data_IF_374263127459
#
_entry.id   IF_374263127459
#
_cell.length_a   1.000
_cell.length_b   1.000
_cell.length_c   1.000
_cell.angle_alpha   90.00
_cell.angle_beta   90.00
_cell.angle_gamma   90.00
#
_symmetry.space_group_name_H-M   'P 1'
#
loop_
_entity.id
_entity.type
_entity.pdbx_description
1 polymer ?
#
# COMPACT_ATOMS: atom_id res chain seq x y z
N UNK A 1 15.27 -20.03 -21.59
CA UNK A 1 16.12 -18.97 -20.28
C UNK A 1 14.88 -19.53 -19.13
N UNK A 2 13.80 -19.51 -19.28
CA UNK A 2 12.49 -19.63 -18.43
C UNK A 2 12.76 -20.60 -17.77
N UNK A 3 12.57 -21.75 -18.73
CA UNK A 3 12.87 -23.29 -18.31
C UNK A 3 13.64 -23.79 -17.22
N UNK A 4 14.86 -23.54 -17.40
CA UNK A 4 16.27 -23.63 -16.78
C UNK A 4 15.95 -23.38 -15.13
N UNK A 5 15.87 -22.11 -15.32
CA UNK A 5 15.80 -21.12 -14.08
C UNK A 5 14.80 -21.11 -13.14
N UNK A 6 13.62 -21.22 -14.05
CA UNK A 6 12.58 -21.45 -13.18
C UNK A 6 12.39 -22.82 -12.74
N UNK A 7 12.55 -23.50 -13.17
CA UNK A 7 12.38 -25.18 -12.63
C UNK A 7 13.50 -25.21 -11.45
N UNK A 8 14.39 -24.88 -11.70
CA UNK A 8 15.79 -24.82 -10.69
C UNK A 8 15.52 -24.28 -9.50
N UNK A 9 14.53 -22.97 -9.51
CA UNK A 9 14.77 -22.25 -8.69
C UNK A 9 13.45 -22.83 -7.84
N UNK A 10 12.33 -23.31 -8.22
CA UNK A 10 11.18 -24.25 -7.58
C UNK A 10 11.31 -25.58 -7.08
N UNK A 11 12.59 -26.10 -7.50
CA UNK A 11 12.79 -27.40 -6.49
C UNK A 11 13.67 -27.22 -6.00
N UNK A 12 14.51 -26.02 -5.68
CA UNK A 12 15.86 -26.12 -5.16
C UNK A 12 15.30 -25.84 -3.51
N UNK A 13 16.58 -26.34 -2.57
CA UNK A 13 15.69 -26.29 -0.69
C UNK A 13 16.05 -24.61 -0.67
N UNK A 14 15.29 -24.06 0.13
CA UNK A 14 15.39 -22.42 0.35
C UNK A 14 16.80 -21.70 0.23
N UNK A 15 17.30 -22.15 1.23
CA UNK A 15 19.02 -22.12 1.23
C UNK A 15 19.38 -21.63 -0.19
N UNK A 16 19.30 -22.47 -0.61
CA UNK A 16 20.00 -22.80 -2.45
C UNK A 16 19.34 -22.25 -3.52
N UNK A 17 18.01 -21.24 -2.83
CA UNK A 17 17.49 -20.60 -3.98
C UNK A 17 17.92 -19.08 -4.08
N UNK A 18 18.72 -18.64 -4.86
CA UNK A 18 19.10 -17.54 -5.45
C UNK A 18 18.18 -15.92 -5.87
N UNK A 19 18.04 -15.67 -5.07
CA UNK A 19 17.34 -14.35 -5.00
C UNK A 19 17.32 -13.25 -6.27
N UNK A 20 18.42 -13.26 -6.68
CA UNK A 20 18.69 -12.41 -8.23
C UNK A 20 17.69 -13.33 -9.32
N UNK A 21 16.93 -14.75 -8.55
CA UNK A 21 16.09 -14.64 -9.96
C UNK A 21 15.22 -14.01 -9.85
N UNK A 22 14.33 -13.60 -9.19
CA UNK A 22 12.95 -12.69 -8.73
C UNK A 22 13.82 -11.67 -9.09
N UNK A 23 14.67 -11.14 -9.20
CA UNK A 23 15.23 -9.45 -9.57
C UNK A 23 15.17 -9.52 -10.91
N UNK A 24 15.72 -10.79 -11.61
CA UNK A 24 16.09 -10.59 -12.95
C UNK A 24 14.15 -10.86 -13.79
N UNK A 25 12.93 -11.39 -12.96
CA UNK A 25 12.28 -11.50 -13.53
C UNK A 25 11.56 -10.09 -13.14
N UNK A 26 12.19 -9.56 -12.23
CA UNK A 26 10.96 -8.43 -12.39
C UNK A 26 11.86 -7.34 -13.13
N UNK A 27 13.11 -7.13 -13.73
CA UNK A 27 13.87 -6.42 -14.32
C UNK A 27 13.78 -6.61 -16.31
N UNK A 28 12.96 -8.13 -16.36
CA UNK A 28 12.81 -8.17 -18.01
C UNK A 28 11.28 -7.93 -17.77
N UNK A 29 10.19 -7.78 -16.90
CA UNK A 29 9.21 -7.38 -16.81
C UNK A 29 8.63 -5.95 -17.08
N UNK A 30 9.70 -4.83 -16.11
CA UNK A 30 9.66 -4.02 -16.29
C UNK A 30 10.24 -3.41 -18.19
N UNK A 31 11.42 -4.29 -18.09
CA UNK A 31 11.86 -3.90 -20.01
C UNK A 31 10.57 -4.22 -20.93
N UNK A 32 9.78 -5.46 -20.94
CA UNK A 32 8.83 -6.07 -21.69
C UNK A 32 7.67 -5.31 -21.49
N UNK A 33 7.31 -5.08 -20.50
CA UNK A 33 6.03 -5.00 -19.86
C UNK A 33 4.91 -6.06 -20.39
N UNK A 34 4.13 -5.27 -21.10
CA UNK A 34 2.75 -5.91 -21.66
C UNK A 34 3.13 -7.81 -22.74
N UNK A 35 4.22 -7.74 -23.12
CA UNK A 35 4.44 -8.58 -23.94
C UNK A 35 5.39 -9.59 -22.56
N UNK A 36 5.18 -9.70 -21.47
CA UNK A 36 5.24 -10.32 -20.43
C UNK A 36 4.26 -11.43 -20.23
N UNK A 37 3.04 -10.68 -19.92
CA UNK A 37 1.75 -11.04 -20.17
C UNK A 37 1.41 -12.52 -20.06
N UNK A 38 1.53 -13.27 -21.22
CA UNK A 38 1.42 -14.81 -21.24
C UNK A 38 2.38 -15.59 -20.35
N UNK A 39 3.63 -15.05 -20.06
CA UNK A 39 5.06 -15.01 -19.70
C UNK A 39 4.70 -15.39 -18.03
N UNK A 40 3.83 -14.72 -17.24
CA UNK A 40 3.76 -14.30 -15.72
C UNK A 40 2.92 -15.59 -15.37
N UNK A 41 2.10 -16.06 -15.59
CA UNK A 41 1.10 -17.26 -15.06
C UNK A 41 2.51 -18.36 -14.44
N UNK A 42 3.33 -19.04 -15.22
CA UNK A 42 4.67 -19.43 -15.34
C UNK A 42 5.63 -19.32 -14.16
N UNK A 43 5.88 -17.77 -14.84
CA UNK A 43 6.92 -17.33 -13.79
C UNK A 43 6.24 -17.17 -12.18
N UNK A 44 4.78 -16.72 -11.86
CA UNK A 44 4.33 -17.09 -10.75
C UNK A 44 4.04 -18.52 -10.06
N UNK A 45 3.47 -19.28 -10.91
CA UNK A 45 4.00 -20.77 -10.51
C UNK A 45 5.38 -21.03 -10.13
N UNK A 46 6.35 -20.72 -10.45
CA UNK A 46 7.69 -21.34 -9.58
C UNK A 46 8.26 -20.68 -9.05
N UNK A 47 7.91 -19.38 -8.42
CA UNK A 47 8.52 -18.11 -7.39
C UNK A 47 7.50 -17.77 -6.65
N UNK A 48 6.30 -17.91 -6.85
CA UNK A 48 5.47 -17.39 -5.78
C UNK A 48 5.56 -17.82 -4.48
N UNK A 49 4.82 -19.32 -4.30
CA UNK A 49 4.84 -20.08 -3.01
C UNK A 49 5.89 -20.50 -2.29
N UNK A 50 6.71 -20.87 -3.05
CA UNK A 50 7.95 -20.89 -2.30
C UNK A 50 8.82 -20.12 -1.74
N UNK A 51 8.62 -19.06 -2.44
CA UNK A 51 9.13 -17.92 -1.81
C UNK A 51 8.41 -17.56 -0.34
N UNK A 52 7.40 -16.97 -0.88
CA UNK A 52 6.74 -16.57 -0.04
C UNK A 52 6.42 -17.64 1.70
N UNK A 53 6.56 -18.89 1.34
CA UNK A 53 6.84 -19.48 2.68
C UNK A 53 8.20 -19.55 3.19
N UNK A 54 8.75 -18.80 2.42
CA UNK A 54 10.88 -18.90 2.99
C UNK A 54 10.16 -17.33 3.67
N UNK A 55 10.29 -16.21 3.05
CA UNK A 55 10.15 -14.85 3.59
C UNK A 55 9.04 -14.53 4.69
N UNK A 56 7.99 -15.50 5.22
CA UNK A 56 7.01 -15.34 5.94
C UNK A 56 7.01 -16.20 7.08
N UNK A 57 8.05 -16.78 7.85
CA UNK A 57 8.36 -17.15 9.06
C UNK A 57 8.54 -16.71 9.56
N UNK A 58 9.13 -15.43 9.55
CA UNK A 58 9.91 -14.94 10.50
C UNK A 58 10.12 -13.62 10.10
N UNK A 59 10.66 -12.25 10.72
CA UNK A 59 10.88 -10.58 9.85
C UNK A 59 12.31 -10.86 9.83
N UNK A 60 12.96 -11.76 10.20
CA UNK A 60 14.70 -11.50 10.45
C UNK A 60 15.32 -12.52 8.71
N UNK A 61 15.13 -13.81 8.35
CA UNK A 61 15.24 -14.60 7.45
C UNK A 61 15.66 -14.06 5.80
N UNK A 62 16.22 -14.51 5.46
CA UNK A 62 16.14 -14.19 3.68
C UNK A 62 15.91 -12.29 3.05
N UNK A 63 16.21 -11.43 3.86
CA UNK A 63 15.89 -10.07 3.45
C UNK A 63 16.00 -9.70 1.92
N UNK A 64 16.61 -9.88 1.15
CA UNK A 64 17.28 -10.17 -0.23
C UNK A 64 15.48 -10.54 -0.54
N UNK A 65 15.64 -11.80 -0.31
CA UNK A 65 14.30 -12.74 -1.03
C UNK A 65 13.35 -11.46 -0.94
N UNK A 66 13.03 -11.33 0.67
CA UNK A 66 11.57 -10.02 0.21
C UNK A 66 11.82 -8.68 -0.43
N UNK A 67 12.51 -8.36 -0.50
CA UNK A 67 12.69 -7.47 -1.24
C UNK A 67 12.49 -7.06 -3.40
N UNK A 68 13.33 -8.61 -3.02
CA UNK A 68 13.08 -8.60 -4.79
C UNK A 68 11.73 -9.51 -4.94
N UNK A 69 11.29 -9.92 -4.21
CA UNK A 69 9.69 -10.37 -4.42
C UNK A 69 8.73 -9.71 -4.50
N UNK A 70 8.37 -8.88 -3.14
CA UNK A 70 7.62 -7.50 -3.53
C UNK A 70 8.30 -6.62 -5.03
N UNK A 71 9.44 -6.54 -4.82
CA UNK A 71 9.63 -5.87 -6.70
C UNK A 71 9.40 -6.94 -7.46
N UNK A 72 9.45 -7.86 -8.10
CA UNK A 72 8.95 -8.71 -8.59
C UNK A 72 6.99 -8.53 -8.94
N UNK A 73 6.03 -8.91 -7.25
CA UNK A 73 5.12 -8.33 -7.80
C UNK A 73 4.79 -6.96 -8.12
N UNK A 74 5.34 -6.34 -7.61
CA UNK A 74 5.19 -4.73 -8.14
C UNK A 74 5.44 -4.27 -9.66
N UNK A 75 6.50 -5.03 -10.55
CA UNK A 75 6.70 -5.30 -11.78
C UNK A 75 5.73 -5.94 -12.49
N UNK A 76 5.21 -7.30 -11.81
CA UNK A 76 3.89 -7.74 -12.76
C UNK A 76 2.34 -6.63 -12.13
N UNK A 77 2.50 -5.87 -11.02
CA UNK A 77 0.82 -5.39 -11.01
C UNK A 77 0.81 -3.92 -11.61
N UNK A 78 1.91 -3.43 -12.11
CA UNK A 78 2.67 -2.40 -12.86
C UNK A 78 2.18 -2.63 -14.29
N UNK A 79 2.70 -3.93 -15.07
CA UNK A 79 2.82 -4.15 -15.96
C UNK A 79 2.17 -5.29 -17.03
N UNK A 80 1.75 -6.11 -16.35
CA UNK A 80 0.97 -7.34 -16.71
C UNK A 80 0.12 -7.48 -15.08
N UNK A 81 -1.21 -6.54 -15.17
CA UNK A 81 -2.36 -6.82 -14.22
C UNK A 81 -3.09 -7.51 -15.06
N UNK A 82 -3.36 -7.56 -16.26
CA UNK A 82 -4.13 -8.94 -16.83
C UNK A 82 -3.74 -10.55 -16.50
N UNK A 83 -2.55 -10.63 -16.33
CA UNK A 83 -2.13 -11.66 -15.69
C UNK A 83 -2.78 -11.75 -14.34
N UNK A 84 -2.81 -11.08 -13.41
CA UNK A 84 -3.10 -11.26 -12.09
C UNK A 84 -4.27 -11.47 -11.83
N UNK A 85 -5.41 -10.30 -12.69
CA UNK A 85 -6.71 -10.34 -12.91
C UNK A 85 -7.24 -12.33 -12.68
N UNK A 86 -6.03 -13.24 -14.05
CA UNK A 86 -6.57 -14.20 -14.36
C UNK A 86 -6.24 -15.31 -13.35
N UNK A 87 -5.68 -14.89 -11.79
CA UNK A 87 -5.66 -15.54 -10.67
C UNK A 87 -7.00 -16.11 -10.32
N UNK A 88 -6.76 -17.32 -9.50
CA UNK A 88 -7.78 -17.96 -9.14
C UNK A 88 -7.82 -17.19 -7.37
N UNK A 89 -9.32 -17.27 -7.01
CA UNK A 89 -9.69 -16.66 -5.92
C UNK A 89 -8.83 -17.26 -4.18
N UNK A 90 -7.92 -18.15 -4.41
CA UNK A 90 -7.38 -18.64 -3.62
C UNK A 90 -5.75 -17.86 -4.11
N UNK A 91 -5.09 -17.83 -5.04
CA UNK A 91 -3.88 -17.27 -5.43
C UNK A 91 -3.85 -15.78 -5.16
N UNK A 92 -4.94 -15.38 -5.70
CA UNK A 92 -5.11 -13.43 -5.05
C UNK A 92 -5.55 -13.11 -3.89
N UNK A 93 -6.02 -14.06 -2.92
CA UNK A 93 -5.97 -14.22 -1.62
C UNK A 93 -4.41 -13.96 -1.40
N UNK A 94 -3.81 -14.99 -1.19
CA UNK A 94 -2.08 -15.37 -1.39
C UNK A 94 -1.37 -13.75 -1.72
N UNK A 95 -2.05 -13.31 -2.67
CA UNK A 95 -1.02 -12.06 -2.93
C UNK A 95 -1.39 -11.12 -2.11
N UNK A 96 -2.97 -10.57 -1.52
CA UNK A 96 -3.46 -9.87 -0.93
C UNK A 96 -2.88 -10.32 0.71
N UNK A 97 -2.82 -11.51 1.39
CA UNK A 97 -2.30 -11.51 2.17
C UNK A 97 -0.86 -11.37 2.29
N UNK A 98 -0.08 -11.59 1.35
CA UNK A 98 1.42 -11.34 0.76
C UNK A 98 1.65 -9.71 1.25
N UNK A 99 0.78 -8.69 0.75
CA UNK A 99 1.02 -7.39 0.77
C UNK A 99 0.43 -6.46 2.15
N UNK A 100 -0.18 -7.21 2.71
CA UNK A 100 -0.81 -7.05 4.06
C UNK A 100 0.28 -7.55 4.75
N UNK A 101 0.96 -8.55 4.71
CA UNK A 101 2.24 -8.86 5.85
C UNK A 101 3.63 -7.54 5.57
N UNK A 102 3.38 -7.52 4.25
CA UNK A 102 4.72 -6.37 3.62
C UNK A 102 4.68 -5.01 4.20
N UNK A 103 3.28 -4.66 4.65
CA UNK A 103 3.24 -3.34 4.93
C UNK A 103 2.89 -3.25 6.48
N UNK A 104 2.37 -4.65 6.84
CA UNK A 104 2.66 -4.69 8.65
C UNK A 104 4.15 -4.95 8.99
N UNK A 105 5.23 -5.11 8.13
CA UNK A 105 6.61 -5.54 8.35
C UNK A 105 7.36 -4.07 8.98
N UNK A 106 8.81 -4.28 10.02
CA UNK A 106 9.31 -3.27 10.77
C UNK A 106 10.15 -2.83 9.83
N UNK A 107 11.18 -3.21 8.64
CA UNK A 107 11.61 -2.92 8.06
C UNK A 107 10.81 -2.05 7.06
N UNK A 108 11.19 -0.48 6.70
CA UNK A 108 10.39 0.42 6.35
C UNK A 108 10.61 0.61 5.11
N UNK A 109 11.56 0.00 4.45
CA UNK A 109 11.50 -0.57 2.88
C UNK A 109 10.37 -1.41 2.73
N UNK A 110 10.72 -2.62 3.12
CA UNK A 110 9.64 -3.67 2.40
C UNK A 110 7.99 -3.26 2.68
N UNK A 111 7.95 -2.25 4.38
CA UNK A 111 6.57 -1.62 3.87
C UNK A 111 5.93 -0.63 3.32
N UNK A 112 6.81 0.27 3.22
CA UNK A 112 6.77 1.20 1.89
C UNK A 112 6.55 0.35 0.23
N UNK A 113 7.21 -0.73 0.18
CA UNK A 113 6.65 -1.34 -1.02
C UNK A 113 5.53 -1.96 -1.20
N UNK A 114 4.98 -2.50 0.16
CA UNK A 114 4.11 -3.37 0.65
C UNK A 114 2.81 -1.89 0.02
N UNK A 115 2.76 -0.82 0.44
CA UNK A 115 1.85 0.10 0.78
C UNK A 115 1.66 0.67 -0.80
N UNK A 116 2.84 0.15 -1.45
CA UNK A 116 3.16 1.10 -3.04
C UNK A 116 2.27 -0.02 -4.13
N UNK A 117 2.57 -1.22 -3.95
CA UNK A 117 1.92 -2.09 -4.36
C UNK A 117 0.64 -2.04 -4.23
N UNK A 118 0.23 -2.27 -2.86
CA UNK A 118 -1.44 -2.22 -2.36
C UNK A 118 -2.33 -0.97 -3.56
N UNK A 119 -1.34 0.28 -3.31
CA UNK A 119 -2.21 1.60 -4.11
C UNK A 119 -2.17 1.14 -5.89
N UNK A 120 -0.93 0.30 -6.48
CA UNK A 120 -1.25 0.07 -7.20
C UNK A 120 -2.53 -0.74 -8.47
N UNK A 121 -2.29 -1.81 -7.51
CA UNK A 121 -3.59 -2.83 -7.14
C UNK A 121 -5.10 -2.32 -6.98
N UNK A 122 -5.30 -1.68 -6.07
CA UNK A 122 -6.38 -0.91 -5.77
C UNK A 122 -6.75 0.16 -6.87
N UNK A 123 -5.93 0.81 -7.56
CA UNK A 123 -5.64 1.68 -8.98
C UNK A 123 -6.22 0.80 -10.41
N UNK A 124 -6.00 -0.29 -10.25
CA UNK A 124 -5.82 -1.24 -11.52
C UNK A 124 -7.00 -2.20 -11.24
N UNK A 125 -7.60 -2.29 -10.26
CA UNK A 125 -9.02 -3.04 -9.88
C UNK A 125 -10.42 -1.74 -9.97
N UNK A 126 -10.04 -0.89 -9.52
CA UNK A 126 -11.33 -0.04 -10.14
C UNK A 126 -11.29 0.02 -11.31
N UNK A 127 -10.23 0.26 -12.20
CA UNK A 127 -10.16 0.53 -13.96
C UNK A 127 -10.78 -0.94 -14.43
N UNK A 128 -11.27 -1.99 -13.25
CA UNK A 128 -11.07 -3.76 -14.17
C UNK A 128 -12.77 -3.48 -13.90
N UNK A 129 -12.97 -5.00 -14.81
CA UNK A 129 -14.48 -5.36 -15.05
C UNK A 129 -14.64 -6.43 -13.44
N UNK A 130 -13.77 -6.36 -13.02
CA UNK A 130 -13.62 -6.84 -11.42
C UNK A 130 -13.81 -6.05 -10.22
N UNK A 131 -13.92 -4.86 -10.57
CA UNK A 131 -13.89 -4.03 -9.67
C UNK A 131 -15.07 -4.31 -8.33
N UNK A 132 -16.47 -4.42 -8.74
CA UNK A 132 -17.35 -5.23 -7.51
C UNK A 132 -17.21 -5.90 -6.77
N UNK A 133 -16.63 -7.41 -7.26
CA UNK A 133 -15.92 -8.37 -6.84
C UNK A 133 -14.56 -8.38 -6.00
N UNK A 134 -13.79 -7.26 -6.63
CA UNK A 134 -12.62 -7.04 -5.73
C UNK A 134 -12.85 -6.56 -4.45
N UNK A 135 -13.93 -5.49 -4.61
CA UNK A 135 -14.13 -4.25 -3.05
C UNK A 135 -14.76 -5.08 -2.45
N UNK A 136 -15.57 -5.97 -2.90
CA UNK A 136 -16.61 -6.64 -2.08
C UNK A 136 -16.07 -7.52 -0.91
N UNK A 137 -14.56 -8.27 -1.73
CA UNK A 137 -13.72 -9.44 -1.05
C UNK A 137 -12.77 -8.94 0.04
N UNK A 138 -12.19 -7.57 -0.47
CA UNK A 138 -11.09 -6.79 0.45
C UNK A 138 -11.17 -5.36 1.01
N UNK A 139 -12.40 -5.12 0.59
CA UNK A 139 -12.59 -3.46 0.94
C UNK A 139 -12.44 -3.10 2.65
N UNK A 140 -13.11 -3.93 3.38
CA UNK A 140 -13.30 -3.80 4.54
C UNK A 140 -11.95 -3.87 5.49
N UNK A 141 -11.48 -5.50 4.71
CA UNK A 141 -10.13 -5.96 5.14
C UNK A 141 -8.75 -4.63 5.09
N UNK A 142 -8.95 -4.30 3.68
CA UNK A 142 -7.61 -3.41 3.97
C UNK A 142 -7.56 -2.25 4.71
N UNK A 143 -9.13 -1.68 4.74
CA UNK A 143 -9.49 -0.53 5.63
C UNK A 143 -9.12 -0.48 6.83
N UNK A 144 -9.31 -2.12 7.97
CA UNK A 144 -9.54 -2.08 9.05
C UNK A 144 -7.63 -2.58 9.11
N UNK A 145 -6.84 -3.02 8.19
CA UNK A 145 -5.74 -3.52 8.39
C UNK A 145 -5.08 -1.84 7.91
N UNK A 146 -5.19 -0.99 7.48
CA UNK A 146 -4.48 0.06 7.25
C UNK A 146 -4.52 1.07 8.67
N UNK A 147 -5.76 0.65 8.75
CA UNK A 147 -6.42 1.73 10.37
C UNK A 147 -5.16 1.05 11.47
N UNK A 148 -4.94 -0.13 12.03
CA UNK A 148 -4.55 -0.86 12.87
C UNK A 148 -2.81 -0.73 12.18
N UNK A 149 -2.33 -0.11 11.42
CA UNK A 149 -0.88 -0.10 11.03
C UNK A 149 -0.49 0.97 11.36
N UNK A 150 -1.67 1.96 10.64
CA UNK A 150 -1.51 3.70 11.00
C UNK A 150 -1.50 3.66 12.45
N UNK A 151 -2.26 3.17 13.15
CA UNK A 151 -1.96 3.45 14.79
C UNK A 151 -0.84 2.64 15.44
N UNK A 152 -0.47 2.28 14.50
CA UNK A 152 1.21 1.28 15.44
C UNK A 152 2.21 2.73 15.22
N UNK A 153 2.91 2.72 16.53
CA UNK A 153 4.30 3.63 16.42
C UNK A 153 5.32 3.31 15.86
N UNK A 154 5.39 2.23 15.69
CA UNK A 154 6.53 1.76 14.88
C UNK A 154 6.10 2.13 12.76
N UNK A 155 5.26 2.29 12.65
CA UNK A 155 4.68 2.73 11.21
C UNK A 155 4.95 4.04 10.65
N UNK A 156 5.22 4.92 11.72
CA UNK A 156 5.18 6.23 11.38
C UNK A 156 5.92 6.93 10.07
N UNK A 157 6.86 6.15 9.45
CA UNK A 157 7.54 6.39 8.18
C UNK A 157 6.51 6.38 7.13
N UNK A 158 5.78 5.45 7.20
CA UNK A 158 4.76 4.97 6.18
C UNK A 158 3.57 5.67 5.81
N UNK A 159 3.69 6.91 7.03
CA UNK A 159 2.21 7.93 7.03
C UNK A 159 0.99 8.31 6.12
N UNK A 160 2.24 8.42 4.95
CA UNK A 160 1.76 9.15 3.57
C UNK A 160 0.86 8.22 2.87
N UNK A 161 1.56 6.84 2.79
CA UNK A 161 1.04 5.75 2.08
C UNK A 161 -0.31 5.78 2.33
N UNK A 162 -0.28 5.11 3.85
CA UNK A 162 -1.51 5.09 4.62
C UNK A 162 -3.06 5.58 3.96
N UNK A 163 -2.15 7.14 4.32
CA UNK A 163 -3.04 8.42 3.71
C UNK A 163 -3.77 7.98 2.65
N UNK A 164 -3.07 7.99 1.54
CA UNK A 164 -3.28 7.81 0.53
C UNK A 164 -3.74 6.73 -0.28
N UNK A 165 -3.90 5.75 0.54
CA UNK A 165 -4.79 3.93 0.35
C UNK A 165 -6.14 4.39 1.08
N UNK A 166 -6.55 5.02 2.37
CA UNK A 166 -7.64 5.41 2.70
C UNK A 166 -8.84 6.43 2.15
N UNK A 167 -7.33 7.67 1.77
CA UNK A 167 -7.93 8.15 0.40
C UNK A 167 -8.87 7.70 -0.68
N UNK A 168 -7.76 6.95 -1.45
CA UNK A 168 -8.40 6.30 -2.21
C UNK A 168 -9.83 4.84 -2.02
N UNK A 169 -9.49 4.54 -0.81
CA UNK A 169 -10.74 3.97 -0.74
C UNK A 169 -12.17 4.80 -0.21
N UNK A 170 -11.66 5.56 0.74
CA UNK A 170 -13.58 6.74 0.55
C UNK A 170 -13.42 7.57 -0.91
N UNK A 171 -12.65 7.76 -1.31
CA UNK A 171 -13.17 8.63 -3.00
C UNK A 171 -14.02 7.23 -3.52
N UNK A 172 -13.89 6.07 -3.64
CA UNK A 172 -14.42 5.34 -4.48
C UNK A 172 -15.57 4.74 -4.00
N UNK A 173 -16.00 4.81 -2.69
CA UNK A 173 -17.55 4.59 -1.97
C UNK A 173 -18.41 5.65 -2.68
N UNK A 174 -17.82 6.65 -2.40
CA UNK A 174 -18.67 8.11 -3.27
C UNK A 174 -18.79 8.24 -4.81
N UNK A 175 -17.67 7.38 -5.37
CA UNK A 175 -17.64 8.02 -6.44
C UNK A 175 -18.72 7.13 -7.86
N UNK A 176 -19.61 6.27 -7.17
CA UNK A 176 -20.15 5.50 -7.85
C UNK A 176 -20.10 4.54 -8.94
N UNK A 177 -18.67 3.96 -8.34
CA UNK A 177 -18.31 2.91 -9.47
C UNK A 177 -18.51 1.53 -8.52
N UNK A 178 -18.78 1.44 -7.15
CA UNK A 178 -19.21 0.39 -6.21
C UNK A 178 -20.55 0.42 -6.24
N UNK A 179 -21.24 -0.34 -7.52
CA UNK A 179 -22.61 -1.05 -7.93
C UNK A 179 -23.29 -1.80 -6.88
N UNK A 180 -22.60 -3.35 -5.93
CA UNK A 180 -23.18 -3.71 -5.61
C UNK A 180 -22.19 -3.32 -3.83
N UNK A 181 -23.22 -4.17 -2.66
CA UNK A 181 -22.95 -3.88 -1.45
C UNK A 181 -21.66 -4.17 -0.98
N UNK A 182 -21.19 -3.64 -0.20
CA UNK A 182 -19.77 -3.64 0.41
C UNK A 182 -20.15 -4.58 1.66
N UNK A 183 -21.34 -4.92 2.25
CA UNK A 183 -21.98 -5.89 3.58
C UNK A 183 -22.47 -7.06 2.80
N UNK A 184 -22.72 -8.12 3.71
CA UNK A 184 -23.97 -9.37 3.31
C UNK A 184 -24.91 -8.95 3.64
N UNK A 185 -26.09 -8.63 2.59
CA UNK A 185 -27.06 -8.06 3.10
C UNK A 185 -28.17 -9.51 3.92
N UNK A 186 -27.77 -10.46 4.53
CA UNK A 186 -28.20 -11.39 5.29
C UNK A 186 -28.31 -11.63 6.51
N UNK A 187 -26.83 -10.62 6.71
CA UNK A 187 -26.61 -10.24 7.75
C UNK A 187 -27.04 -8.92 8.67
N UNK A 188 -27.52 -8.05 8.14
CA UNK A 188 -28.22 -7.11 8.64
C UNK A 188 -29.57 -7.19 8.90
N UNK A 189 -30.09 -6.33 9.63
CA UNK A 189 -31.91 -6.55 9.89
C UNK A 189 -32.21 -5.54 8.84
N UNK A 190 -31.69 -4.22 8.60
CA UNK A 190 -32.56 -3.24 7.87
C UNK A 190 -31.19 -3.08 6.76
N UNK A 191 -31.12 -2.96 5.19
CA UNK A 191 -30.54 -2.79 4.48
C UNK A 191 -29.81 -1.19 4.57
N UNK A 192 -28.39 -1.08 4.33
CA UNK A 192 -27.69 0.62 3.99
C UNK A 192 -28.56 1.07 2.43
N UNK A 193 -28.61 2.26 2.82
CA UNK A 193 -28.85 3.29 1.48
C UNK A 193 -28.08 2.97 0.61
N UNK A 194 -26.62 3.13 0.66
CA UNK A 194 -25.72 2.83 -0.24
C UNK A 194 -24.08 2.50 0.28
N UNK A 195 -22.78 2.10 -0.37
CA UNK A 195 -21.86 2.32 0.16
C UNK A 195 -21.18 3.14 1.26
N UNK A 196 -22.00 4.33 1.07
CA UNK A 196 -20.88 5.45 1.91
C UNK A 196 -21.33 5.61 3.14
N UNK A 197 -22.73 5.31 3.18
CA UNK A 197 -23.05 5.02 4.70
C UNK A 197 -22.95 4.05 5.37
N UNK A 198 -22.90 2.63 4.88
CA UNK A 198 -22.21 1.71 5.57
C UNK A 198 -21.18 1.50 5.94
N UNK A 199 -19.93 2.13 4.74
CA UNK A 199 -18.39 2.32 5.35
C UNK A 199 -18.66 3.28 6.50
N UNK A 200 -19.09 4.62 6.45
CA UNK A 200 -19.05 5.56 7.79
C UNK A 200 -19.51 4.55 9.20
N UNK A 201 -20.36 3.93 9.08
CA UNK A 201 -20.80 3.29 10.35
C UNK A 201 -19.91 2.39 10.66
N UNK A 202 -19.13 1.65 9.67
CA UNK A 202 -18.30 0.52 9.77
C UNK A 202 -16.74 1.35 10.10
N UNK A 203 -16.55 2.34 10.00
CA UNK A 203 -15.08 3.01 10.20
C UNK A 203 -15.54 3.08 12.08
N UNK A 204 -16.50 4.19 12.10
CA UNK A 204 -16.67 4.38 13.38
C UNK A 204 -17.11 3.70 14.18
N UNK A 205 -17.57 2.15 13.95
CA UNK A 205 -17.43 1.49 15.27
C UNK A 205 -16.24 0.74 15.43
N UNK A 206 -15.46 0.58 14.35
CA UNK A 206 -14.07 -0.07 14.14
C UNK A 206 -12.95 1.04 14.78
N UNK A 207 -13.09 1.88 14.94
CA UNK A 207 -12.18 3.17 15.41
C UNK A 207 -12.69 3.47 16.86
N UNK A 208 -14.28 3.27 16.98
CA UNK A 208 -14.67 3.23 18.51
C UNK A 208 -14.02 2.64 19.65
N UNK A 209 -13.99 1.02 18.79
CA UNK A 209 -13.25 -0.42 19.10
C UNK A 209 -11.65 -0.10 19.53
N UNK A 210 -11.08 0.36 18.40
CA UNK A 210 -9.57 0.39 18.47
C UNK A 210 -9.09 1.86 19.20
N UNK A 211 -9.82 2.92 19.77
CA UNK A 211 -9.43 3.99 20.70
C UNK A 211 -10.97 3.86 21.92
N UNK A 212 -10.40 3.32 22.44
CA UNK A 212 -11.60 3.44 24.01
C UNK A 212 -11.34 4.69 24.84
N UNK A 213 -10.38 5.25 24.93
CA UNK A 213 -10.13 6.51 25.17
C UNK A 213 -10.71 7.94 24.21
N UNK A 214 -11.30 7.90 23.15
CA UNK A 214 -11.95 8.79 22.57
C UNK A 214 -13.31 8.49 22.56
N UNK A 215 -14.28 9.97 22.79
CA UNK A 215 -15.76 9.97 22.67
C UNK A 215 -16.15 9.25 21.45
N UNK A 216 -17.61 8.91 21.59
CA UNK A 216 -18.13 8.29 19.68
C UNK A 216 -18.33 9.68 19.56
N UNK A 217 -18.52 10.70 20.54
CA UNK A 217 -18.51 12.17 19.09
C UNK A 217 -17.50 12.49 18.78
N UNK A 218 -16.49 12.28 19.39
CA UNK A 218 -14.77 12.74 18.92
C UNK A 218 -14.27 11.67 17.36
N UNK A 219 -14.90 10.53 17.68
CA UNK A 219 -14.67 9.51 16.54
C UNK A 219 -15.16 9.73 15.02
N UNK A 220 -17.05 9.99 15.56
CA UNK A 220 -17.96 10.48 14.79
C UNK A 220 -17.78 11.65 13.84
N UNK A 221 -17.06 12.72 14.23
CA UNK A 221 -16.73 13.95 13.89
C UNK A 221 -15.29 13.94 13.07
N UNK A 222 -14.14 12.80 13.40
CA UNK A 222 -13.62 12.49 12.65
C UNK A 222 -13.76 11.91 11.45
N UNK A 223 -14.30 10.89 11.69
CA UNK A 223 -14.49 10.21 9.98
C UNK A 223 -15.46 11.13 9.34
N UNK A 224 -16.45 12.11 9.67
CA UNK A 224 -17.14 13.13 9.21
C UNK A 224 -16.40 13.80 8.41
N UNK A 225 -15.45 14.21 8.83
CA UNK A 225 -13.88 15.53 8.27
C UNK A 225 -13.62 14.54 7.35
N UNK A 226 -12.89 12.96 7.35
CA UNK A 226 -12.49 12.50 6.32
C UNK A 226 -13.63 12.61 4.99
N UNK A 227 -14.72 11.99 5.15
CA UNK A 227 -15.60 12.14 3.98
C UNK A 227 -15.87 13.07 3.41
N UNK A 228 -16.14 14.40 4.52
CA UNK A 228 -15.76 15.93 3.46
C UNK A 228 -14.60 16.21 3.32
N UNK A 229 -13.59 16.18 3.32
CA UNK A 229 -11.90 16.13 3.35
C UNK A 229 -11.85 15.10 2.06
N UNK A 230 -12.40 13.98 1.49
CA UNK A 230 -11.82 12.99 0.73
C UNK A 230 -11.18 13.07 -1.00
N UNK A 231 -11.64 14.78 -1.29
CA UNK A 231 -10.87 14.80 -2.36
C UNK A 231 -9.90 15.74 -2.63
N UNK A 232 -9.58 16.48 -1.31
CA UNK A 232 -8.67 17.34 -0.58
C UNK A 232 -7.25 16.26 0.23
N UNK A 233 -6.55 15.49 -0.10
CA UNK A 233 -5.37 15.49 0.36
C UNK A 233 -4.71 15.87 1.57
N UNK A 234 -5.04 17.14 1.34
CA UNK A 234 -3.95 18.17 2.42
C UNK A 234 -4.80 17.81 3.56
N UNK A 235 -6.35 18.19 3.54
CA UNK A 235 -6.95 18.08 4.65
C UNK A 235 -7.38 17.18 4.81
N UNK A 236 -7.75 15.89 4.42
CA UNK A 236 -7.50 14.68 4.54
C UNK A 236 -6.60 14.00 5.59
N UNK A 237 -5.38 14.64 5.16
CA UNK A 237 -3.72 13.85 5.73
C UNK A 237 -4.06 14.43 7.33
N UNK A 238 -4.30 16.09 7.62
CA UNK A 238 -4.23 16.44 8.67
C UNK A 238 -5.56 16.30 9.50
N UNK A 239 -6.73 15.44 8.70
CA UNK A 239 -7.73 15.08 9.93
C UNK A 239 -6.92 13.67 10.78
N UNK A 240 -6.81 12.85 9.79
CA UNK A 240 -6.04 11.96 10.09
C UNK A 240 -4.69 11.77 10.75
N UNK A 241 -3.49 13.12 10.96
CA UNK A 241 -2.76 12.95 11.42
C UNK A 241 -3.24 13.60 13.00
N UNK A 242 -4.39 14.64 12.88
CA UNK A 242 -5.14 15.26 14.37
C UNK A 242 -5.15 14.06 14.91
N UNK A 243 -6.18 13.17 14.45
CA UNK A 243 -6.61 12.04 15.42
C UNK A 243 -5.44 10.94 15.34
N UNK A 244 -4.19 11.05 15.00
CA UNK A 244 -3.75 10.33 15.44
C UNK A 244 -2.69 10.85 17.16
N UNK A 245 -2.71 12.03 17.07
CA UNK A 245 -1.88 12.78 18.03
C UNK A 245 -2.77 12.77 19.24
N UNK A 246 -4.26 13.41 19.28
CA UNK A 246 -5.01 13.22 20.20
C UNK A 246 -5.28 11.92 20.88
N UNK A 247 -4.45 10.54 20.02
CA UNK A 247 -4.43 9.30 20.56
C UNK A 247 -3.52 8.90 21.49
N UNK A 248 -3.54 8.29 22.77
CA UNK A 248 -2.91 8.41 23.90
C UNK A 248 -1.31 8.24 23.28
N UNK A 249 -1.42 6.99 22.45
CA UNK A 249 -0.38 6.03 22.46
C UNK A 249 0.59 7.42 20.92
N UNK A 250 0.77 8.16 20.95
CA UNK A 250 1.13 9.07 20.36
C UNK A 250 1.30 10.31 20.90
N UNK A 251 0.25 10.80 21.50
CA UNK A 251 0.48 12.10 22.03
C UNK A 251 1.86 12.10 23.04
N UNK A 252 2.38 11.31 23.47
CA UNK A 252 3.42 11.07 24.52
C UNK A 252 5.10 10.48 23.65
N UNK A 253 5.06 11.35 21.95
CA UNK A 253 5.82 10.56 21.14
C UNK A 253 6.50 12.08 20.30
N UNK A 254 7.99 11.24 19.59
CA UNK A 254 8.30 12.23 19.01
C UNK A 254 7.48 11.82 17.70
N UNK A 255 6.53 13.51 17.03
CA UNK A 255 5.76 12.84 15.73
C UNK A 255 6.41 13.69 14.61
N UNK A 256 7.40 13.82 14.71
CA UNK A 256 7.81 14.47 13.00
C UNK A 256 8.15 13.23 11.93
N UNK A 257 7.85 12.16 12.19
CA UNK A 257 7.54 11.62 10.67
C UNK A 257 6.28 11.88 10.34
N UNK A 258 5.30 11.94 10.70
CA UNK A 258 3.89 12.63 10.34
C UNK A 258 4.17 13.74 9.41
N UNK A 259 5.13 14.33 9.63
CA UNK A 259 5.41 15.53 8.81
C UNK A 259 6.58 15.74 8.12
N UNK A 260 7.17 14.46 7.67
CA UNK A 260 8.18 14.06 6.70
C UNK A 260 7.85 14.74 5.23
N UNK A 261 7.08 14.69 4.88
CA UNK A 261 6.17 15.03 3.65
C UNK A 261 6.46 16.76 3.61
N UNK A 262 5.92 17.66 4.33
CA UNK A 262 6.22 18.96 4.68
C UNK A 262 7.44 19.44 5.21
N UNK A 263 8.22 18.71 6.06
CA UNK A 263 9.66 19.41 5.87
C UNK A 263 10.37 18.89 4.39
N UNK A 264 10.23 17.78 3.69
CA UNK A 264 11.08 17.67 2.05
C UNK A 264 10.38 18.69 1.14
N UNK A 265 9.15 19.03 1.16
CA UNK A 265 8.54 20.20 0.51
C UNK A 265 9.55 21.76 0.99
N UNK A 266 9.11 21.72 2.22
CA UNK A 266 9.74 23.18 2.76
C UNK A 266 11.06 22.63 2.75
N UNK A 267 12.11 22.24 2.46
CA UNK A 267 13.38 22.52 1.81
C UNK A 267 13.34 22.55 0.65
N UNK A 268 12.66 21.70 -0.42
CA UNK A 268 13.42 22.07 -1.37
C UNK A 268 12.40 23.45 -1.82
N UNK A 269 11.67 23.53 -1.62
CA UNK A 269 11.24 25.45 -1.56
C UNK A 269 12.93 26.57 -0.86
N UNK A 270 13.31 26.28 0.20
CA UNK A 270 13.94 26.78 0.52
C UNK A 270 15.91 26.91 -0.36
N UNK A 271 15.06 25.57 -0.79
CA UNK A 271 16.58 24.66 -1.79
C UNK A 271 16.59 26.02 -3.18
N UNK A 272 15.82 26.27 -3.62
CA UNK A 272 14.87 26.64 -4.93
C UNK A 272 15.42 27.96 -4.65
N UNK A 273 14.55 28.87 -3.15
CA UNK A 273 15.07 29.89 -2.94
C UNK A 273 16.46 30.53 -3.18
N UNK A 274 17.03 29.60 -2.34
CA UNK A 274 18.97 29.44 -2.29
C UNK A 274 19.45 29.88 -3.56
N UNK A 275 19.07 29.01 -4.60
CA UNK A 275 19.28 28.92 -5.91
C UNK A 275 19.30 30.05 -6.86
N UNK A 276 18.15 30.84 -6.43
CA UNK A 276 17.61 32.05 -7.39
C UNK A 276 18.50 33.27 -6.69
N UNK A 277 18.90 33.56 -5.19
CA UNK A 277 20.23 34.17 -4.91
C UNK A 277 21.59 33.90 -5.23
N UNK A 278 22.02 35.07 -6.00
CA UNK A 278 23.39 34.76 -6.60
C UNK A 278 24.19 34.94 -5.64
N UNK A 279 25.67 33.86 -5.44
CA UNK A 279 26.14 33.30 -4.69
C UNK A 279 26.16 32.97 -2.98
N UNK A 280 24.69 32.21 -3.17
CA UNK A 280 24.23 31.89 -1.84
C UNK A 280 24.47 30.28 -1.75
N UNK A 281 25.27 29.84 -3.16
CA UNK A 281 25.16 27.94 -3.30
C UNK A 281 26.68 28.16 -4.25
N UNK A 282 27.10 27.47 -3.41
CA UNK A 282 28.83 27.03 -3.96
C UNK A 282 29.12 26.79 -5.31
N UNK A 283 29.15 27.34 -6.37
CA UNK A 283 29.69 27.10 -7.96
C UNK A 283 30.06 25.17 -7.79
N UNK A 284 30.35 24.31 -7.16
CA UNK A 284 30.97 23.22 -7.42
C UNK A 284 29.61 22.36 -7.18
N UNK A 285 28.72 23.01 -6.21
CA UNK A 285 27.10 22.40 -5.82
C UNK A 285 26.31 22.23 -6.77
N UNK A 286 26.62 23.88 -7.44
CA UNK A 286 25.61 24.26 -9.03
C UNK A 286 26.32 22.88 -10.19
N UNK A 287 27.72 22.37 -10.03
CA UNK A 287 27.82 21.69 -10.92
C UNK A 287 27.64 20.45 -11.26
N UNK A 288 27.14 19.87 -9.59
CA UNK A 288 27.90 18.14 -10.08
C UNK A 288 25.77 18.21 -10.47
N UNK A 289 25.22 18.82 -10.20
CA UNK A 289 23.69 18.49 -11.14
C UNK A 289 23.32 18.57 -12.12
N UNK A 290 24.43 19.01 -12.68
CA UNK A 290 23.97 19.32 -14.55
C UNK A 290 24.75 17.87 -14.84
N UNK A 291 25.43 17.20 -13.98
CA UNK A 291 25.97 15.46 -14.37
C UNK A 291 25.00 14.81 -14.41
N UNK A 292 24.38 14.33 -13.45
CA UNK A 292 23.20 13.80 -13.29
C UNK A 292 21.74 14.64 -13.77
N UNK A 293 21.38 14.74 -14.58
CA UNK A 293 20.25 15.24 -15.77
C UNK A 293 19.93 14.74 -16.66
#
# INVERSE_FOLDING_TARGET
>A
MLDPVLGDYARNLPDARESEVLSLFATIINKYKGAMIDDVPRIFEAVFQCTLEMITKNFEDYPEHRLKFFSLLRAIAAHCFPALIRLSSPQLKLVMDSIIWAFRHTERNIAETGLNLLLEMLKNFQKSEFCNQFYRTYFLTIEQEIFAVLTDTFHKPGFKLHVLVLQHLFCLVESGMLTEPLWDIAAVPYPYPNNGIFVREYTIKLLSTSFPNMTGTEVTQFVSGLFDSRTDLSTFKNHIRDFLVQSKEFSAQDNKDLYAEEAAVQREKDRQRMLSIPGLIAPNEIQDEMVDS
#
